data_IF_640601789138
#
_entry.id   IF_640601789138
#
_cell.length_a   1.000
_cell.length_b   1.000
_cell.length_c   1.000
_cell.angle_alpha   90.00
_cell.angle_beta   90.00
_cell.angle_gamma   90.00
#
_symmetry.space_group_name_H-M   'P 1'
#
loop_
_entity.id
_entity.type
_entity.pdbx_description
1 polymer ?
#
# COMPACT_ATOMS: atom_id res chain seq x y z
N UNK A 1 24.77 -75.62 -19.73
CA UNK A 1 25.15 -74.28 -19.26
C UNK A 1 24.57 -73.33 -19.93
N UNK A 2 24.51 -73.21 -21.31
CA UNK A 2 23.93 -71.85 -22.25
C UNK A 2 22.52 -71.56 -22.31
N UNK A 3 21.78 -72.20 -21.90
CA UNK A 3 20.51 -71.93 -21.39
C UNK A 3 20.42 -70.80 -19.93
N UNK A 4 21.19 -70.99 -19.18
CA UNK A 4 21.43 -70.49 -18.24
C UNK A 4 21.78 -69.25 -18.09
N UNK A 5 22.79 -69.32 -19.02
CA UNK A 5 23.54 -67.62 -19.55
C UNK A 5 22.35 -66.40 -20.83
N UNK A 6 21.69 -67.55 -21.30
CA UNK A 6 20.32 -66.89 -21.86
C UNK A 6 19.49 -65.69 -20.93
N UNK A 7 19.07 -66.59 -19.88
CA UNK A 7 18.17 -66.18 -18.62
C UNK A 7 19.37 -65.26 -18.26
N UNK A 8 20.52 -65.29 -18.06
CA UNK A 8 20.71 -64.22 -16.74
C UNK A 8 20.96 -62.87 -17.74
N UNK A 9 21.22 -62.92 -19.23
CA UNK A 9 21.43 -61.60 -19.81
C UNK A 9 19.95 -60.83 -20.20
N UNK A 10 18.79 -62.03 -20.29
CA UNK A 10 17.51 -61.13 -20.64
C UNK A 10 16.75 -60.47 -19.08
N UNK A 11 17.07 -60.81 -18.06
CA UNK A 11 16.71 -60.35 -16.83
C UNK A 11 17.93 -59.07 -16.65
N UNK A 12 19.06 -58.93 -16.89
CA UNK A 12 19.83 -57.85 -17.21
C UNK A 12 19.36 -56.80 -17.87
N UNK A 13 19.04 -57.31 -18.79
CA UNK A 13 18.26 -56.13 -19.70
C UNK A 13 17.41 -55.44 -19.67
N UNK A 14 15.91 -56.60 -19.07
CA UNK A 14 14.90 -56.20 -18.12
C UNK A 14 15.03 -55.27 -17.09
N UNK A 15 15.97 -55.37 -16.16
CA UNK A 15 16.04 -54.69 -14.81
C UNK A 15 16.75 -53.17 -15.30
N UNK A 16 17.69 -53.37 -16.28
CA UNK A 16 17.92 -51.90 -16.78
C UNK A 16 16.95 -51.66 -17.58
N UNK A 17 15.98 -51.68 -18.25
CA UNK A 17 14.72 -51.08 -18.99
C UNK A 17 13.65 -50.82 -18.13
N UNK A 18 13.49 -51.34 -16.70
CA UNK A 18 12.85 -50.95 -15.45
C UNK A 18 13.45 -50.10 -15.13
N UNK A 19 15.14 -49.99 -14.86
CA UNK A 19 15.28 -48.39 -14.04
C UNK A 19 15.19 -47.51 -14.56
N UNK A 20 15.65 -47.44 -16.08
CA UNK A 20 15.55 -46.63 -16.65
C UNK A 20 14.47 -45.87 -17.13
N UNK A 21 13.17 -46.25 -17.30
CA UNK A 21 11.66 -46.31 -17.50
C UNK A 21 11.37 -45.50 -16.00
N UNK A 22 11.68 -45.73 -14.84
CA UNK A 22 11.31 -45.63 -13.35
C UNK A 22 12.29 -43.99 -13.31
N UNK A 23 14.02 -44.03 -13.46
CA UNK A 23 14.48 -42.91 -13.66
C UNK A 23 13.69 -41.59 -14.92
N UNK A 24 13.52 -42.31 -15.72
CA UNK A 24 12.83 -40.92 -16.40
C UNK A 24 10.91 -40.62 -15.98
N UNK A 25 10.37 -41.32 -15.38
CA UNK A 25 9.32 -40.95 -14.70
C UNK A 25 9.62 -40.16 -13.54
N UNK A 26 10.38 -40.43 -12.72
CA UNK A 26 10.95 -39.60 -11.40
C UNK A 26 11.18 -38.29 -12.59
N UNK A 27 11.99 -38.43 -13.09
CA UNK A 27 12.36 -37.07 -13.90
C UNK A 27 10.98 -36.31 -14.23
N UNK A 28 10.27 -37.04 -15.13
CA UNK A 28 9.04 -36.17 -15.42
C UNK A 28 7.69 -35.88 -14.69
N UNK A 29 7.94 -36.73 -13.70
CA UNK A 29 6.44 -36.18 -12.19
C UNK A 29 7.32 -34.92 -11.56
N UNK A 30 8.51 -35.01 -12.04
CA UNK A 30 9.11 -34.05 -10.73
C UNK A 30 9.43 -32.89 -11.78
N UNK A 31 9.58 -32.56 -13.16
CA UNK A 31 9.18 -31.18 -14.24
C UNK A 31 7.70 -31.01 -14.29
N UNK A 32 6.81 -31.94 -14.45
CA UNK A 32 5.24 -31.62 -14.17
C UNK A 32 4.94 -31.01 -12.65
N UNK A 33 5.56 -31.41 -11.55
CA UNK A 33 5.02 -30.70 -9.98
C UNK A 33 6.08 -29.55 -10.07
N UNK A 34 6.87 -29.33 -11.00
CA UNK A 34 8.15 -28.10 -10.63
C UNK A 34 7.43 -27.06 -11.66
N UNK A 35 6.64 -27.50 -12.90
CA UNK A 35 5.70 -26.78 -13.51
C UNK A 35 3.98 -26.44 -13.15
N UNK A 36 3.49 -27.29 -11.91
CA UNK A 36 2.35 -26.99 -11.86
C UNK A 36 2.97 -26.13 -10.42
N UNK A 37 3.61 -26.50 -9.49
CA UNK A 37 3.92 -25.94 -8.47
C UNK A 37 4.56 -24.14 -8.53
N UNK A 38 5.01 -23.97 -9.54
CA UNK A 38 5.37 -22.55 -9.92
C UNK A 38 4.43 -22.23 -10.17
N UNK A 39 3.40 -22.45 -11.50
CA UNK A 39 2.42 -21.99 -11.32
C UNK A 39 0.92 -21.53 -10.04
N UNK A 40 1.51 -22.40 -8.91
CA UNK A 40 0.24 -21.95 -7.98
C UNK A 40 1.21 -21.05 -7.17
N UNK A 41 2.16 -20.55 -7.30
CA UNK A 41 2.64 -19.18 -6.45
C UNK A 41 2.36 -18.16 -7.08
N UNK A 42 1.75 -16.85 -6.23
CA UNK A 42 1.84 -15.57 -6.86
C UNK A 42 2.68 -14.84 -7.26
N UNK A 43 2.87 -15.00 -8.51
CA UNK A 43 4.19 -14.87 -8.98
C UNK A 43 3.69 -13.70 -10.28
N UNK A 44 4.31 -12.34 -9.38
CA UNK A 44 4.24 -10.80 -10.01
C UNK A 44 5.25 -11.07 -11.34
N UNK A 45 4.41 -10.35 -12.23
CA UNK A 45 4.46 -10.57 -13.82
C UNK A 45 5.23 -9.04 -13.62
N UNK A 46 6.79 -9.22 -14.52
CA UNK A 46 7.63 -7.75 -14.18
C UNK A 46 8.25 -7.29 -15.84
N UNK A 47 8.20 -6.31 -16.38
CA UNK A 47 8.80 -5.98 -17.17
C UNK A 47 10.60 -5.01 -16.86
N UNK A 48 11.25 -4.72 -17.70
CA UNK A 48 12.37 -4.56 -17.13
C UNK A 48 12.31 -3.11 -18.43
N UNK A 49 13.13 -2.25 -17.48
CA UNK A 49 12.86 -1.03 -18.78
C UNK A 49 14.48 -0.21 -18.83
N UNK A 50 15.09 -0.53 -19.90
CA UNK A 50 16.81 -0.46 -20.02
C UNK A 50 17.15 -1.75 -20.22
N UNK A 51 17.75 -1.95 -21.57
CA UNK A 51 17.69 -3.23 -22.02
C UNK A 51 19.46 -3.32 -21.94
N UNK A 52 20.44 -2.58 -21.66
CA UNK A 52 21.65 -2.50 -21.77
C UNK A 52 22.31 -3.47 -20.77
N UNK A 53 23.42 -3.80 -21.07
CA UNK A 53 24.16 -4.32 -19.58
C UNK A 53 23.47 -4.23 -18.42
N UNK A 54 23.17 -3.44 -17.38
CA UNK A 54 22.98 -3.29 -16.28
C UNK A 54 20.97 -4.12 -16.41
N UNK A 55 20.47 -3.98 -17.65
CA UNK A 55 19.42 -4.18 -17.36
C UNK A 55 19.43 -6.14 -17.48
N UNK A 56 19.87 -6.56 -18.27
CA UNK A 56 20.33 -7.81 -18.59
C UNK A 56 20.49 -8.31 -17.18
N UNK A 57 21.75 -7.54 -16.89
CA UNK A 57 22.49 -8.07 -14.87
C UNK A 57 21.03 -8.59 -14.37
N UNK A 58 20.53 -7.80 -14.09
CA UNK A 58 18.92 -7.63 -12.95
C UNK A 58 18.09 -8.84 -13.81
N UNK A 59 17.63 -9.12 -15.42
CA UNK A 59 16.97 -9.96 -15.42
C UNK A 59 17.43 -11.39 -14.73
N UNK A 60 19.07 -11.43 -15.03
CA UNK A 60 20.01 -12.59 -14.36
C UNK A 60 19.74 -12.81 -13.18
N UNK A 61 19.76 -11.79 -12.09
CA UNK A 61 20.11 -12.18 -11.09
C UNK A 61 18.25 -12.46 -10.67
N UNK A 62 17.33 -11.69 -11.62
CA UNK A 62 16.02 -12.15 -11.04
C UNK A 62 15.97 -14.20 -11.32
N UNK A 63 16.30 -14.41 -12.50
CA UNK A 63 16.19 -15.67 -12.72
C UNK A 63 17.10 -16.72 -11.79
N UNK A 64 18.21 -16.42 -11.17
CA UNK A 64 19.42 -16.81 -10.53
C UNK A 64 18.56 -17.05 -8.60
N UNK A 65 17.89 -15.68 -8.24
CA UNK A 65 17.25 -15.89 -6.70
C UNK A 65 16.44 -17.00 -6.94
N UNK A 66 16.45 -17.80 -5.66
CA UNK A 66 15.79 -18.89 -5.55
C UNK A 66 14.56 -18.51 -4.57
N UNK A 67 14.04 -17.46 -4.67
CA UNK A 67 12.96 -16.79 -3.91
C UNK A 67 11.99 -16.04 -5.16
N UNK A 68 12.16 -16.66 -5.78
CA UNK A 68 11.35 -15.32 -7.20
C UNK A 68 9.82 -15.67 -7.05
N UNK A 69 9.59 -14.45 -6.53
CA UNK A 69 8.30 -14.49 -6.71
C UNK A 69 7.92 -13.44 -8.39
N UNK A 70 9.07 -13.07 -8.97
CA UNK A 70 8.70 -12.04 -10.19
C UNK A 70 9.23 -12.87 -11.29
N UNK A 71 8.02 -12.41 -12.31
CA UNK A 71 7.89 -13.62 -13.77
C UNK A 71 8.75 -12.32 -14.59
N UNK A 72 10.20 -12.27 -15.28
CA UNK A 72 9.69 -11.43 -16.43
C UNK A 72 9.06 -11.73 -17.92
N UNK A 73 8.76 -10.74 -18.21
CA UNK A 73 7.61 -11.00 -19.46
C UNK A 73 7.86 -9.96 -20.21
N UNK A 74 9.15 -9.22 -20.76
CA UNK A 74 9.21 -8.38 -21.45
C UNK A 74 10.49 -7.37 -21.01
N UNK A 75 11.09 -6.53 -21.64
CA UNK A 75 11.87 -5.54 -21.68
C UNK A 75 11.23 -4.02 -22.56
N UNK A 76 11.80 -3.08 -22.09
CA UNK A 76 10.98 -1.82 -22.77
C UNK A 76 12.66 -1.08 -23.11
N UNK A 77 12.41 -0.88 -24.48
CA UNK A 77 13.74 0.62 -24.86
C UNK A 77 13.35 1.60 -25.63
N UNK A 78 13.90 2.68 -25.44
CA UNK A 78 14.02 3.32 -26.08
C UNK A 78 14.50 3.29 -27.12
N UNK A 79 15.49 2.75 -27.44
CA UNK A 79 16.64 2.25 -28.98
C UNK A 79 16.20 1.65 -29.86
N UNK A 80 15.88 2.06 -30.94
CA UNK A 80 15.26 1.43 -32.34
C UNK A 80 15.75 0.25 -32.88
N UNK A 81 17.13 -0.31 -32.81
CA UNK A 81 18.07 -1.36 -33.11
C UNK A 81 17.82 -2.34 -31.89
N UNK A 82 17.20 -2.55 -30.90
CA UNK A 82 16.69 -3.28 -29.59
C UNK A 82 15.02 -3.88 -30.12
N UNK A 83 14.28 -2.37 -30.72
CA UNK A 83 13.29 -3.26 -30.67
C UNK A 83 13.08 -4.16 -31.16
N UNK A 84 11.63 -5.35 -31.02
CA UNK A 84 11.56 -6.45 -31.53
C UNK A 84 12.83 -7.80 -31.34
N UNK A 85 13.78 -7.54 -30.42
CA UNK A 85 14.57 -8.81 -30.63
C UNK A 85 14.36 -9.16 -29.21
N UNK A 86 14.61 -10.92 -29.29
CA UNK A 86 14.46 -11.37 -27.98
C UNK A 86 15.68 -11.89 -27.05
N UNK A 87 15.51 -11.86 -26.00
CA UNK A 87 16.86 -11.74 -25.09
C UNK A 87 15.68 -12.47 -23.62
N UNK A 88 16.98 -13.74 -23.66
CA UNK A 88 16.36 -14.53 -22.32
C UNK A 88 14.69 -15.08 -22.56
N UNK A 89 14.54 -15.43 -23.57
CA UNK A 89 13.40 -15.70 -24.08
C UNK A 89 12.23 -14.54 -23.74
N UNK A 90 12.48 -13.63 -23.59
CA UNK A 90 11.74 -12.11 -23.84
C UNK A 90 11.89 -11.38 -24.97
N UNK A 91 10.70 -10.61 -25.31
CA UNK A 91 10.68 -9.45 -26.68
C UNK A 91 10.91 -8.31 -26.07
N UNK A 92 11.77 -7.44 -26.86
CA UNK A 92 12.24 -6.33 -26.22
C UNK A 92 10.70 -5.33 -27.14
N UNK A 93 10.11 -4.60 -25.94
CA UNK A 93 8.93 -3.68 -26.93
C UNK A 93 9.40 -2.39 -26.85
N UNK A 94 9.34 -1.25 -27.43
CA UNK A 94 9.15 0.17 -27.78
C UNK A 94 8.71 0.89 -26.55
N UNK A 95 9.38 2.35 -25.96
CA UNK A 95 7.91 2.80 -25.64
C UNK A 95 7.31 3.92 -25.82
N UNK A 96 6.05 3.31 -26.50
CA UNK A 96 5.06 3.91 -27.33
C UNK A 96 3.95 4.36 -26.68
N UNK A 97 2.99 4.98 -27.14
CA UNK A 97 1.40 5.08 -26.65
C UNK A 97 1.07 4.04 -25.93
N UNK A 98 1.12 2.66 -26.92
CA UNK A 98 0.59 1.54 -26.93
C UNK A 98 1.32 0.44 -26.02
N UNK A 99 2.07 1.17 -24.81
CA UNK A 99 2.65 -0.14 -24.46
C UNK A 99 1.46 0.05 -22.84
N UNK A 100 1.00 1.07 -22.50
CA UNK A 100 0.37 0.89 -21.79
C UNK A 100 -0.94 -0.17 -21.60
N UNK A 101 -0.90 -0.62 -23.05
CA UNK A 101 -2.19 -1.24 -23.40
C UNK A 101 -1.54 -2.92 -23.59
N UNK A 102 -0.14 -2.78 -23.60
CA UNK A 102 0.49 -4.35 -23.95
C UNK A 102 0.91 -4.54 -22.16
N UNK A 103 1.30 -3.57 -21.57
CA UNK A 103 1.26 -4.06 -20.22
C UNK A 103 0.06 -5.00 -19.22
N UNK A 104 -1.33 -4.16 -19.71
CA UNK A 104 -2.38 -4.50 -19.27
C UNK A 104 -2.38 -5.87 -20.09
N UNK A 105 -2.55 -6.06 -21.04
CA UNK A 105 -2.46 -7.42 -21.98
C UNK A 105 -1.84 -8.61 -21.38
N UNK A 106 -0.75 -8.27 -20.94
CA UNK A 106 0.36 -9.40 -20.26
C UNK A 106 0.49 -9.30 -18.82
N UNK A 107 -1.04 -8.71 -18.49
CA UNK A 107 -1.15 -8.51 -16.39
C UNK A 107 0.21 -8.39 -15.93
N UNK A 108 0.97 -7.13 -16.49
CA UNK A 108 2.32 -6.37 -15.58
C UNK A 108 1.87 -5.37 -14.71
N UNK A 109 2.15 -5.69 -13.60
CA UNK A 109 2.05 -5.19 -12.39
C UNK A 109 3.09 -4.13 -11.82
N UNK A 110 3.91 -4.86 -12.28
CA UNK A 110 5.43 -3.86 -11.79
C UNK A 110 6.41 -3.82 -13.26
N UNK A 111 7.42 -2.74 -12.64
CA UNK A 111 8.14 -2.00 -14.14
C UNK A 111 9.91 -1.90 -12.74
N UNK A 112 10.63 -2.68 -13.60
CA UNK A 112 12.00 -2.69 -13.04
C UNK A 112 12.94 -1.89 -14.01
N UNK A 113 13.37 -0.43 -13.16
CA UNK A 113 14.05 0.36 -13.69
C UNK A 113 15.82 -0.04 -13.97
N UNK A 114 16.20 -0.40 -14.77
CA UNK A 114 17.61 -0.47 -14.84
C UNK A 114 18.33 1.05 -14.40
N UNK A 115 19.18 0.97 -13.48
CA UNK A 115 20.02 2.17 -13.18
C UNK A 115 20.68 3.30 -13.91
N UNK A 116 20.98 2.75 -15.02
CA UNK A 116 21.21 3.42 -16.18
C UNK A 116 19.82 4.45 -16.72
N UNK A 117 18.84 4.21 -16.90
CA UNK A 117 17.94 4.88 -17.66
C UNK A 117 16.99 5.52 -16.20
N UNK A 118 17.38 5.14 -15.22
CA UNK A 118 16.46 6.35 -13.86
C UNK A 118 16.25 7.79 -14.84
N UNK A 119 17.69 8.36 -14.77
CA UNK A 119 17.49 10.17 -14.77
C UNK A 119 16.86 10.13 -16.37
N UNK A 120 16.58 9.53 -17.27
CA UNK A 120 15.71 9.40 -19.53
C UNK A 120 14.64 9.34 -18.23
N UNK A 121 14.41 8.45 -17.43
CA UNK A 121 12.95 8.20 -17.50
C UNK A 121 11.90 10.05 -16.55
N UNK A 122 13.01 10.18 -15.57
CA UNK A 122 12.92 11.29 -14.74
C UNK A 122 12.39 12.40 -15.60
N UNK A 123 13.32 13.01 -16.77
CA UNK A 123 13.32 13.78 -17.84
C UNK A 123 11.72 13.94 -18.90
N UNK A 124 11.03 12.50 -18.94
CA UNK A 124 10.21 12.01 -19.91
C UNK A 124 8.74 12.43 -19.58
N UNK A 125 8.48 12.14 -18.24
CA UNK A 125 7.09 12.68 -17.51
C UNK A 125 6.86 10.98 -17.51
N UNK A 126 7.20 10.19 -18.28
CA UNK A 126 6.84 8.69 -18.39
C UNK A 126 6.59 7.99 -17.14
N UNK A 127 7.15 8.45 -15.57
CA UNK A 127 6.57 7.83 -14.75
C UNK A 127 5.32 8.11 -14.40
N UNK A 128 5.04 9.55 -14.46
CA UNK A 128 3.91 9.99 -14.07
C UNK A 128 2.51 9.25 -14.94
N UNK A 129 2.82 8.79 -16.13
CA UNK A 129 2.36 7.94 -16.37
C UNK A 129 1.97 6.36 -16.15
N UNK A 130 2.90 5.90 -15.44
CA UNK A 130 3.41 4.63 -15.01
C UNK A 130 2.38 4.27 -13.64
N UNK A 131 2.77 5.57 -12.84
CA UNK A 131 1.84 5.85 -11.72
C UNK A 131 0.49 6.36 -11.78
N UNK A 132 -0.06 6.77 -12.94
CA UNK A 132 -1.76 6.68 -13.17
C UNK A 132 -2.50 5.59 -13.39
N UNK A 133 -1.22 4.52 -14.06
CA UNK A 133 -2.28 3.43 -14.68
C UNK A 133 -1.59 2.60 -12.93
N UNK A 134 -1.43 2.52 -12.23
CA UNK A 134 -1.33 1.48 -11.06
C UNK A 134 -0.37 0.98 -11.26
N UNK A 135 0.96 1.04 -11.56
CA UNK A 135 2.10 0.31 -12.41
C UNK A 135 3.17 0.78 -11.09
N UNK A 136 3.57 -0.82 -10.35
CA UNK A 136 4.35 -0.67 -8.92
C UNK A 136 5.93 -0.24 -9.56
N UNK A 137 6.77 0.53 -9.62
CA UNK A 137 8.19 1.12 -9.88
C UNK A 137 8.99 0.52 -9.20
N UNK A 138 9.88 -0.45 -9.47
CA UNK A 138 11.33 -0.98 -8.75
C UNK A 138 12.51 -0.16 -9.33
N UNK A 139 13.40 -0.58 -8.80
CA UNK A 139 14.57 0.04 -9.51
C UNK A 139 16.33 -0.95 -8.72
N UNK A 140 17.37 -1.17 -9.62
CA UNK A 140 18.13 -1.90 -8.33
C UNK A 140 19.18 -0.99 -8.05
N UNK A 141 19.54 -1.03 -7.14
CA UNK A 141 21.09 -0.38 -6.22
C UNK A 141 21.85 -0.35 -7.15
N UNK A 142 23.02 0.85 -7.95
CA UNK A 142 24.21 0.87 -8.09
C UNK A 142 25.01 -0.20 -7.71
N UNK A 143 25.82 -1.07 -8.28
CA UNK A 143 26.63 -2.45 -7.81
C UNK A 143 27.98 -2.14 -6.71
N UNK A 144 27.74 -0.50 -6.42
CA UNK A 144 28.87 0.36 -5.43
C UNK A 144 28.54 -0.10 -4.11
N UNK A 145 27.40 -0.22 -3.74
CA UNK A 145 26.39 -0.08 -2.50
C UNK A 145 25.82 -1.80 -2.50
N UNK A 146 26.06 -2.74 -3.35
CA UNK A 146 25.47 -4.04 -3.02
C UNK A 146 26.85 -4.91 -2.28
N UNK A 147 26.93 -5.26 -1.35
CA UNK A 147 28.08 -5.99 -0.53
C UNK A 147 27.16 -6.93 0.12
N UNK A 148 25.60 -6.88 0.64
CA UNK A 148 24.87 -7.90 0.96
C UNK A 148 23.07 -8.20 -0.09
N UNK A 149 23.68 -9.41 -0.25
CA UNK A 149 22.02 -10.11 -1.32
C UNK A 149 21.65 -9.05 -1.87
N UNK A 150 21.91 -8.97 -3.35
CA UNK A 150 20.99 -8.29 -4.46
C UNK A 150 19.53 -8.04 -4.05
N UNK A 151 19.16 -7.07 -3.74
CA UNK A 151 17.77 -6.96 -2.97
C UNK A 151 17.26 -5.62 -3.88
N UNK A 152 16.30 -6.13 -4.85
CA UNK A 152 15.73 -5.48 -5.09
C UNK A 152 14.80 -4.42 -4.40
N UNK A 153 15.16 -2.83 -4.21
CA UNK A 153 13.99 -2.52 -3.60
C UNK A 153 13.23 -1.73 -3.97
N UNK A 154 12.04 -1.66 -3.74
CA UNK A 154 10.85 -0.76 -4.00
C UNK A 154 11.54 0.77 -3.92
N UNK A 155 11.14 1.65 -5.50
CA UNK A 155 11.81 2.87 -4.91
C UNK A 155 10.06 3.47 -4.29
N UNK A 156 10.77 4.26 -3.05
CA UNK A 156 9.98 5.15 -2.48
C UNK A 156 9.75 6.30 -3.62
N UNK A 157 8.30 6.60 -3.38
CA UNK A 157 8.03 7.80 -4.59
C UNK A 157 8.94 8.95 -3.77
N UNK A 158 9.22 9.25 -2.78
CA UNK A 158 10.26 9.48 -1.82
C UNK A 158 11.49 10.34 -2.28
N UNK A 159 12.12 9.29 -3.03
CA UNK A 159 13.12 8.96 -3.56
C UNK A 159 13.52 9.67 -4.64
N UNK A 160 11.87 10.26 -5.48
CA UNK A 160 12.46 11.06 -6.70
C UNK A 160 12.04 11.98 -6.39
N UNK A 161 11.02 12.49 -5.54
CA UNK A 161 11.10 14.34 -4.97
C UNK A 161 12.50 15.04 -4.91
N UNK A 162 12.77 15.66 -5.73
CA UNK A 162 14.27 16.76 -5.98
C UNK A 162 14.12 17.74 -4.81
N UNK A 163 13.32 17.40 -3.63
CA UNK A 163 13.12 18.15 -2.30
C UNK A 163 14.01 16.85 -0.96
N UNK A 164 14.09 17.98 0.34
CA UNK A 164 14.20 17.08 1.14
C UNK A 164 13.31 15.90 1.72
N UNK A 165 12.86 14.79 2.09
CA UNK A 165 11.67 15.01 2.73
C UNK A 165 11.32 15.23 3.80
N UNK A 166 9.82 15.24 4.72
CA UNK A 166 9.37 16.34 5.40
C UNK A 166 10.06 15.01 6.50
N UNK A 167 11.13 16.10 7.88
CA UNK A 167 11.58 15.60 8.91
C UNK A 167 10.65 15.72 9.98
N UNK A 168 9.87 14.92 11.03
CA UNK A 168 8.90 15.05 11.65
C UNK A 168 9.76 14.01 13.02
N UNK A 169 9.70 14.57 14.46
CA UNK A 169 10.06 14.20 15.42
C UNK A 169 9.36 12.39 16.19
N UNK A 170 9.82 12.03 15.36
CA UNK A 170 9.12 10.52 15.33
C UNK A 170 9.24 10.27 17.28
N UNK A 171 10.64 10.67 18.36
CA UNK A 171 10.37 10.36 19.38
C UNK A 171 8.71 10.72 20.05
N UNK A 172 8.76 12.44 19.92
CA UNK A 172 7.31 12.71 20.37
C UNK A 172 6.30 11.58 19.73
N UNK A 173 6.17 11.51 18.29
CA UNK A 173 5.02 11.07 18.22
C UNK A 173 4.89 9.14 18.82
N UNK A 174 5.51 8.87 19.08
CA UNK A 174 5.87 7.31 19.64
C UNK A 174 5.61 7.55 20.88
N UNK A 175 6.14 8.41 21.74
CA UNK A 175 5.38 8.83 23.49
C UNK A 175 3.95 9.08 23.37
N UNK A 176 3.06 9.07 22.44
CA UNK A 176 1.82 9.70 22.29
C UNK A 176 0.87 8.06 22.24
N UNK A 177 1.85 7.20 20.99
CA UNK A 177 0.99 5.85 20.78
C UNK A 177 1.28 4.31 21.64
N UNK A 178 2.53 5.10 21.83
CA UNK A 178 3.16 3.36 22.62
C UNK A 178 2.44 2.81 23.74
N UNK A 179 1.81 1.81 23.67
CA UNK A 179 1.39 1.09 24.72
C UNK A 179 -0.21 1.75 24.82
N UNK A 180 -0.57 2.11 23.88
CA UNK A 180 -2.37 2.73 23.33
C UNK A 180 -3.21 2.04 22.94
N UNK A 181 -4.52 2.09 23.11
CA UNK A 181 -4.97 1.72 22.30
C UNK A 181 -5.29 2.77 21.21
N UNK A 182 -5.63 2.51 20.02
CA UNK A 182 -5.61 3.48 18.68
C UNK A 182 -6.84 2.75 17.70
N UNK A 183 -7.78 3.66 17.48
CA UNK A 183 -8.75 3.27 16.51
C UNK A 183 -8.44 4.21 15.63
N UNK A 184 -8.26 3.37 13.89
CA UNK A 184 -8.56 4.05 13.10
C UNK A 184 -9.84 3.29 12.03
N UNK A 185 -11.39 4.69 11.85
CA UNK A 185 -12.21 4.15 11.05
C UNK A 185 -11.75 4.88 9.69
N UNK A 186 -11.86 4.10 8.56
CA UNK A 186 -11.78 4.27 7.14
C UNK A 186 -10.80 3.40 6.75
N UNK A 187 -10.18 2.86 7.38
CA UNK A 187 -8.98 1.86 7.85
C UNK A 187 -8.52 1.24 6.75
N UNK A 188 -9.68 0.83 5.76
CA UNK A 188 -9.03 0.69 4.81
C UNK A 188 -9.11 1.29 3.14
N UNK A 189 -9.40 2.58 3.43
CA UNK A 189 -9.40 3.50 2.27
C UNK A 189 -7.60 3.81 2.54
N UNK A 190 -7.51 4.76 1.45
CA UNK A 190 -6.01 4.44 1.29
C UNK A 190 -5.14 5.62 2.05
N UNK A 191 -5.79 6.77 2.67
CA UNK A 191 -5.24 7.45 3.58
C UNK A 191 -5.40 6.40 5.20
N UNK A 192 -6.28 5.61 5.45
CA UNK A 192 -6.62 4.56 6.15
C UNK A 192 -5.42 4.09 6.69
N UNK A 193 -5.37 3.21 5.34
CA UNK A 193 -4.42 2.03 5.53
C UNK A 193 -2.89 2.62 5.67
N UNK A 194 -2.36 3.51 4.98
CA UNK A 194 -1.25 4.66 5.41
C UNK A 194 -0.85 4.16 6.83
N UNK A 195 -2.14 5.08 7.37
CA UNK A 195 -2.12 5.43 8.69
C UNK A 195 -1.89 4.11 10.08
N UNK A 196 -2.53 3.67 8.88
CA UNK A 196 -2.51 1.87 9.94
C UNK A 196 -0.68 1.52 9.55
N UNK A 197 -0.25 1.54 8.60
CA UNK A 197 0.80 1.21 8.27
C UNK A 197 2.26 1.78 9.07
N UNK A 198 1.85 2.58 9.31
CA UNK A 198 2.76 3.78 10.03
C UNK A 198 2.53 3.67 11.61
N UNK A 199 1.08 3.33 12.26
CA UNK A 199 0.73 3.07 13.77
C UNK A 199 1.20 2.09 13.84
N UNK A 200 1.41 0.68 12.96
CA UNK A 200 2.05 -0.67 13.28
C UNK A 200 3.21 -0.37 14.14
N UNK A 201 4.27 0.52 13.30
CA UNK A 201 6.08 0.66 13.32
C UNK A 201 5.87 1.38 14.75
N UNK A 202 4.83 2.01 15.60
CA UNK A 202 5.06 2.46 16.72
C UNK A 202 4.47 2.16 18.40
N UNK A 203 4.57 0.55 17.85
CA UNK A 203 4.48 -0.31 19.00
C UNK A 203 2.86 -0.21 19.97
N UNK A 204 1.94 0.36 19.21
CA UNK A 204 0.31 0.54 20.02
C UNK A 204 0.39 -1.10 20.89
N UNK A 205 -0.67 -0.55 22.06
CA UNK A 205 -0.97 -1.99 22.72
C UNK A 205 -2.24 -2.31 22.10
N UNK A 206 -3.14 -2.37 21.16
CA UNK A 206 -3.93 -2.45 20.09
C UNK A 206 -3.97 -1.89 19.06
N UNK A 207 -4.15 -2.38 17.67
CA UNK A 207 -5.17 -1.27 16.81
C UNK A 207 -6.53 -2.01 16.50
N UNK A 208 -7.62 -0.91 15.94
CA UNK A 208 -8.62 -1.24 16.20
C UNK A 208 -9.14 -0.07 14.77
N UNK A 209 -9.19 -1.22 14.00
CA UNK A 209 -9.66 -0.96 12.28
C UNK A 209 -11.37 -1.17 12.20
N UNK A 210 -11.69 0.09 11.79
CA UNK A 210 -13.23 0.40 11.53
C UNK A 210 -13.28 0.72 10.14
N UNK A 211 -14.01 0.07 9.27
CA UNK A 211 -14.54 0.01 8.23
C UNK A 211 -15.70 -0.66 7.81
N UNK A 212 -16.27 0.18 6.49
CA UNK A 212 -17.66 -0.47 6.38
C UNK A 212 -17.36 -1.67 4.96
N UNK A 213 -16.19 -1.63 4.33
CA UNK A 213 -15.76 -2.48 2.74
C UNK A 213 -14.62 -3.73 3.57
N UNK A 214 -15.36 -4.83 3.77
CA UNK A 214 -14.99 -6.27 4.41
C UNK A 214 -13.52 -6.62 3.33
N UNK A 215 -13.72 -6.60 2.16
CA UNK A 215 -12.64 -7.29 1.12
C UNK A 215 -11.47 -6.32 1.59
N UNK A 216 -11.59 -5.10 1.37
CA UNK A 216 -10.60 -4.00 1.50
C UNK A 216 -9.51 -4.08 2.91
N UNK A 217 -10.31 -4.51 4.11
CA UNK A 217 -10.26 -4.13 5.35
C UNK A 217 -9.55 -6.03 5.68
N UNK A 218 -9.71 -7.16 5.32
CA UNK A 218 -9.07 -8.40 5.29
C UNK A 218 -7.91 -7.70 4.69
N UNK A 219 -7.73 -7.39 3.47
CA UNK A 219 -6.35 -7.14 3.09
C UNK A 219 -5.31 -6.57 4.03
N UNK A 220 -6.06 -5.44 4.50
CA UNK A 220 -5.22 -4.63 5.84
C UNK A 220 -4.63 -5.11 6.84
N UNK A 221 -6.12 -6.35 6.89
CA UNK A 221 -5.42 -7.25 8.00
C UNK A 221 -4.40 -8.45 8.17
N UNK A 222 -4.20 -8.80 6.88
CA UNK A 222 -3.26 -9.71 6.11
C UNK A 222 -1.84 -9.43 6.12
N UNK A 223 -1.99 -7.99 5.76
CA UNK A 223 -0.50 -7.46 5.67
C UNK A 223 0.01 -7.21 6.90
N UNK A 224 -0.82 -6.73 7.80
CA UNK A 224 -0.32 -6.75 9.46
C UNK A 224 -0.12 -7.96 10.02
N UNK A 225 -0.74 -9.02 9.70
CA UNK A 225 -0.31 -10.52 10.34
C UNK A 225 0.82 -10.63 9.87
N UNK A 226 1.37 -10.25 8.57
CA UNK A 226 2.74 -11.14 7.66
C UNK A 226 3.64 -10.58 8.40
N UNK A 227 3.65 -9.07 8.74
CA UNK A 227 4.53 -8.35 8.90
C UNK A 227 4.82 -7.94 10.47
N UNK A 228 3.82 -7.43 11.04
CA UNK A 228 3.83 -7.13 12.70
C UNK A 228 2.79 -8.85 13.33
N UNK A 229 3.53 -9.70 13.51
CA UNK A 229 3.05 -10.66 14.42
C UNK A 229 2.71 -10.20 15.47
N UNK A 230 3.70 -9.64 16.60
CA UNK A 230 3.43 -9.75 18.01
C UNK A 230 2.06 -8.25 18.36
N UNK A 231 2.07 -7.59 16.82
CA UNK A 231 0.48 -6.49 17.36
C UNK A 231 -0.65 -6.86 17.54
N UNK A 232 -1.25 -6.04 18.51
CA UNK A 232 -2.71 -6.98 18.95
C UNK A 232 -3.69 -6.33 18.06
N UNK A 233 -4.56 -6.49 16.63
CA UNK A 233 -5.08 -6.08 15.71
C UNK A 233 -6.31 -6.25 16.31
N UNK A 234 -7.42 -5.50 15.98
CA UNK A 234 -8.84 -5.89 15.84
C UNK A 234 -9.81 -5.15 15.09
N UNK A 235 -10.22 -5.95 13.61
CA UNK A 235 -10.95 -6.04 13.10
C UNK A 235 -12.69 -5.79 12.94
N UNK A 236 -13.02 -4.68 12.60
CA UNK A 236 -14.32 -4.32 12.44
C UNK A 236 -14.95 -3.52 11.77
N UNK A 237 -16.52 -4.63 10.78
CA UNK A 237 -16.67 -4.60 9.73
C UNK A 237 -18.16 -3.57 10.44
N UNK A 238 -18.09 -2.31 10.36
CA UNK A 238 -19.03 -1.12 10.57
C UNK A 238 -19.01 0.16 9.80
N UNK A 239 -20.64 1.02 9.94
CA UNK A 239 -20.48 1.59 9.36
C UNK A 239 -20.41 2.58 10.46
N UNK A 240 -19.59 4.32 10.42
CA UNK A 240 -20.00 5.14 11.38
C UNK A 240 -20.58 5.72 11.22
N UNK A 241 -22.22 5.54 10.32
CA UNK A 241 -23.64 6.27 10.49
C UNK A 241 -24.27 5.61 11.48
N UNK A 242 -23.89 4.50 11.53
CA UNK A 242 -24.58 3.38 12.52
C UNK A 242 -24.05 3.36 13.66
N UNK A 243 -24.76 4.59 14.57
CA UNK A 243 -24.33 5.47 15.66
C UNK A 243 -24.46 3.98 16.99
N UNK A 244 -25.46 3.02 17.13
CA UNK A 244 -25.72 2.06 17.92
C UNK A 244 -24.86 1.20 17.68
N UNK A 245 -24.25 0.39 16.87
CA UNK A 245 -23.67 -0.21 16.49
C UNK A 245 -21.82 0.57 16.36
N UNK A 246 -21.43 1.24 16.34
CA UNK A 246 -20.20 2.16 16.64
C UNK A 246 -19.88 3.02 18.57
N UNK A 247 -21.12 3.00 19.34
CA UNK A 247 -21.21 2.74 20.22
C UNK A 247 -20.77 1.46 21.07
N UNK A 248 -21.26 0.38 20.74
CA UNK A 248 -21.27 -1.02 21.27
C UNK A 248 -19.37 -1.11 20.93
N UNK A 249 -19.19 -0.52 19.77
CA UNK A 249 -17.99 -0.93 19.51
C UNK A 249 -17.07 -0.09 20.51
N UNK A 250 -16.99 0.87 20.23
CA UNK A 250 -16.50 2.24 21.52
C UNK A 250 -16.31 1.84 23.00
N UNK A 251 -17.46 1.09 23.27
CA UNK A 251 -17.68 0.59 25.23
C UNK A 251 -16.73 -0.64 25.29
N UNK A 252 -16.59 -1.77 23.89
CA UNK A 252 -15.98 -3.21 24.24
C UNK A 252 -14.20 -2.41 23.95
N UNK A 253 -14.21 -1.76 23.09
CA UNK A 253 -12.94 -1.48 23.18
C UNK A 253 -11.83 -0.49 23.56
N UNK A 254 -12.89 0.79 24.14
CA UNK A 254 -11.83 1.71 24.86
C UNK A 254 -10.86 2.63 24.00
N UNK A 255 -11.11 3.04 23.16
CA UNK A 255 -9.78 3.34 22.58
C UNK A 255 -9.64 5.00 23.13
N UNK A 256 -8.31 5.21 23.19
CA UNK A 256 -7.90 6.40 24.24
C UNK A 256 -7.94 7.61 22.78
N UNK A 257 -7.36 6.90 21.82
CA UNK A 257 -6.91 7.76 20.33
C UNK A 257 -7.77 7.18 18.76
N UNK A 258 -7.62 8.38 18.35
CA UNK A 258 -8.55 7.80 17.01
C UNK A 258 -8.27 8.64 16.03
N UNK A 259 -8.04 8.18 15.00
CA UNK A 259 -8.15 9.00 13.39
C UNK A 259 -9.16 8.82 12.66
N UNK A 260 -9.98 9.75 12.09
CA UNK A 260 -11.05 9.24 11.77
C UNK A 260 -11.12 9.62 10.30
N UNK A 261 -10.73 8.95 9.74
CA UNK A 261 -10.61 8.77 7.88
C UNK A 261 -11.69 8.47 6.83
N UNK A 262 -12.66 7.93 7.97
CA UNK A 262 -14.18 7.62 6.94
C UNK A 262 -15.26 8.52 6.52
N UNK A 263 -14.87 8.36 5.35
CA UNK A 263 -15.39 9.68 4.41
C UNK A 263 -15.65 8.78 3.02
N UNK A 264 -16.70 9.29 2.08
CA UNK A 264 -16.95 9.22 0.22
C UNK A 264 -16.04 10.63 0.04
N UNK A 265 -14.94 10.42 -1.16
CA UNK A 265 -14.37 11.30 -1.48
C UNK A 265 -14.53 11.84 -3.15
N UNK A 266 -15.55 10.77 -3.61
CA UNK A 266 -15.63 10.42 -5.22
C UNK A 266 -16.54 11.96 -5.37
N UNK A 267 -16.43 13.12 -5.86
CA UNK A 267 -17.28 14.03 -6.09
C UNK A 267 -18.09 13.63 -7.09
N UNK A 268 -17.86 13.86 -8.21
CA UNK A 268 -18.90 13.54 -9.15
C UNK A 268 -20.43 11.95 -8.70
N UNK A 269 -19.55 11.21 -7.92
CA UNK A 269 -20.36 10.27 -7.43
C UNK A 269 -21.35 10.88 -5.96
N UNK A 270 -20.68 11.55 -5.48
CA UNK A 270 -21.79 12.19 -4.18
C UNK A 270 -22.25 13.01 -4.66
N UNK A 271 -22.08 14.08 -5.67
CA UNK A 271 -22.87 14.81 -6.42
C UNK A 271 -24.60 14.33 -6.19
N UNK A 272 -24.21 13.20 -7.72
CA UNK A 272 -25.54 12.57 -7.87
C UNK A 272 -26.61 11.39 -6.30
N UNK A 273 -25.80 11.25 -5.22
CA UNK A 273 -25.78 10.65 -3.71
C UNK A 273 -25.83 11.52 -2.51
N UNK A 274 -26.06 12.74 -2.63
CA UNK A 274 -26.43 13.94 -1.60
C UNK A 274 -26.15 13.06 -0.50
N UNK A 275 -27.37 12.09 -0.41
CA UNK A 275 -27.67 11.78 1.02
C UNK A 275 -26.78 10.69 1.61
N UNK A 276 -26.28 10.06 0.78
CA UNK A 276 -24.91 9.09 1.29
C UNK A 276 -23.66 9.64 2.14
N UNK A 277 -23.30 11.11 1.30
CA UNK A 277 -22.21 11.87 1.62
C UNK A 277 -22.71 12.62 2.94
N UNK A 278 -23.84 13.19 3.02
CA UNK A 278 -24.54 13.91 4.78
C UNK A 278 -24.54 12.42 5.13
N UNK A 279 -24.75 11.22 5.21
CA UNK A 279 -25.18 10.29 6.03
C UNK A 279 -23.82 9.82 6.67
N UNK A 280 -22.55 9.26 5.82
CA UNK A 280 -21.24 9.42 6.24
C UNK A 280 -20.61 9.74 6.84
N UNK A 281 -20.27 11.44 6.00
CA UNK A 281 -19.24 12.46 5.93
C UNK A 281 -19.99 13.22 7.14
N UNK A 282 -21.18 13.67 7.10
CA UNK A 282 -21.28 14.72 8.62
C UNK A 282 -22.45 13.59 9.74
N UNK A 283 -23.34 12.56 9.48
CA UNK A 283 -23.72 11.90 10.34
C UNK A 283 -22.39 10.63 11.43
N UNK A 284 -21.70 10.78 10.81
CA UNK A 284 -20.28 9.59 10.69
C UNK A 284 -19.86 10.18 11.95
N UNK A 285 -18.93 11.38 11.40
CA UNK A 285 -18.16 12.57 12.00
C UNK A 285 -18.94 12.88 13.11
N UNK A 286 -20.13 13.10 13.25
CA UNK A 286 -20.91 13.26 14.66
C UNK A 286 -20.66 11.82 15.77
N UNK A 287 -21.62 11.08 15.18
CA UNK A 287 -21.17 9.89 15.85
C UNK A 287 -19.90 9.48 16.42
N UNK A 288 -19.03 9.61 15.76
CA UNK A 288 -17.35 9.66 16.54
C UNK A 288 -16.67 10.80 17.43
N UNK A 289 -17.34 11.92 16.73
CA UNK A 289 -17.06 12.85 17.93
C UNK A 289 -17.57 12.55 19.12
N UNK A 290 -18.78 12.61 19.36
CA UNK A 290 -19.78 12.63 20.59
C UNK A 290 -19.56 11.57 21.57
N UNK A 291 -19.04 10.10 20.73
CA UNK A 291 -18.51 9.20 20.96
C UNK A 291 -17.24 9.41 21.95
N UNK A 292 -16.45 9.70 21.15
CA UNK A 292 -14.82 10.09 21.53
C UNK A 292 -14.91 11.20 23.28
N UNK A 293 -16.40 12.35 22.83
CA UNK A 293 -16.30 12.71 24.32
C UNK A 293 -16.97 12.08 25.18
N UNK A 294 -18.20 11.02 25.42
CA UNK A 294 -18.68 10.09 25.90
C UNK A 294 -17.75 8.97 27.00
N UNK A 295 -16.81 8.70 25.83
CA UNK A 295 -15.57 7.63 26.42
C UNK A 295 -14.76 8.65 26.59
N UNK A 296 -14.54 9.36 26.96
CA UNK A 296 -13.15 10.35 27.05
C UNK A 296 -11.87 10.14 26.66
N UNK A 297 -11.93 9.73 25.00
CA UNK A 297 -10.83 9.64 24.26
C UNK A 297 -9.88 10.61 24.64
N UNK A 298 -8.48 10.62 24.52
CA UNK A 298 -7.92 11.46 24.94
C UNK A 298 -7.47 12.64 23.85
N UNK A 299 -7.48 12.02 22.57
CA UNK A 299 -7.24 12.44 21.12
C UNK A 299 -8.42 11.82 19.98
N UNK A 300 -8.84 13.45 19.43
CA UNK A 300 -9.27 12.46 18.32
C UNK A 300 -8.77 13.15 16.52
N UNK A 301 -8.28 12.98 15.85
CA UNK A 301 -7.56 13.58 14.48
C UNK A 301 -8.79 12.98 13.79
N UNK A 302 -9.55 14.29 13.18
CA UNK A 302 -10.48 13.78 12.12
C UNK A 302 -9.47 14.38 11.04
N UNK A 303 -9.62 13.58 9.31
CA UNK A 303 -9.01 14.12 8.61
C UNK A 303 -10.25 14.32 7.44
N UNK A 304 -9.70 15.87 6.71
CA UNK A 304 -11.03 16.48 5.99
C UNK A 304 -9.83 16.67 4.42
N UNK A 305 -10.41 17.22 3.89
CA UNK A 305 -10.02 17.95 2.46
C UNK A 305 -9.68 19.01 2.72
N UNK A 306 -8.25 19.80 2.02
CA UNK A 306 -8.20 20.97 1.53
C UNK A 306 -9.04 21.76 0.73
N UNK A 307 -9.80 21.33 -0.24
CA UNK A 307 -10.99 22.08 -1.01
C UNK A 307 -12.48 22.42 0.33
N UNK A 308 -12.08 21.55 1.01
CA UNK A 308 -12.99 21.77 2.43
C UNK A 308 -13.10 23.53 3.00
N UNK A 309 -12.22 24.18 2.68
CA UNK A 309 -11.89 25.49 2.88
C UNK A 309 -13.08 26.17 2.00
N UNK A 310 -12.97 26.37 0.66
CA UNK A 310 -14.07 26.84 -0.09
C UNK A 310 -14.97 25.42 -1.06
N UNK A 311 -15.81 25.30 0.07
CA UNK A 311 -16.24 24.29 -1.20
C UNK A 311 -17.30 24.89 -2.00
N UNK A 312 -17.20 23.93 -3.23
CA UNK A 312 -17.73 23.79 -4.80
C UNK A 312 -18.92 22.74 -4.70
N UNK A 313 -18.69 21.50 -4.28
CA UNK A 313 -19.57 20.33 -4.34
C UNK A 313 -20.21 19.61 -3.23
N UNK A 314 -21.63 18.95 -3.01
CA UNK A 314 -21.79 18.36 -2.44
C UNK A 314 -20.66 17.54 -1.00
N UNK A 315 -19.62 16.56 -1.81
CA UNK A 315 -18.98 15.97 -0.60
C UNK A 315 -17.95 17.50 -0.21
N UNK A 316 -17.39 18.52 -0.64
CA UNK A 316 -16.93 19.22 0.24
C UNK A 316 -17.70 20.01 1.22
N UNK A 317 -19.14 20.34 0.93
CA UNK A 317 -19.64 20.85 1.61
C UNK A 317 -19.82 20.36 2.87
N UNK A 318 -19.68 18.78 2.69
CA UNK A 318 -20.16 17.98 4.10
C UNK A 318 -19.01 17.33 4.98
N UNK A 319 -18.13 17.70 3.75
CA UNK A 319 -16.38 17.65 5.14
C UNK A 319 -16.74 18.98 5.42
N UNK A 320 -17.09 20.07 5.21
CA UNK A 320 -16.75 21.30 5.81
C UNK A 320 -17.90 21.45 6.94
N UNK A 321 -18.94 20.77 6.53
CA UNK A 321 -20.09 20.81 7.96
C UNK A 321 -19.39 20.13 9.58
N UNK A 322 -18.75 18.46 9.01
CA UNK A 322 -18.58 18.08 9.79
C UNK A 322 -17.40 19.13 10.76
N UNK A 323 -16.07 19.59 9.89
CA UNK A 323 -15.66 20.14 10.47
C UNK A 323 -16.14 21.56 11.67
N UNK A 324 -17.24 21.63 11.15
CA UNK A 324 -17.73 23.04 11.93
C UNK A 324 -18.06 22.17 13.13
N UNK A 325 -19.12 21.19 13.15
CA UNK A 325 -19.68 20.40 14.44
C UNK A 325 -18.09 20.03 15.15
N UNK A 326 -16.97 19.20 14.30
CA UNK A 326 -16.02 18.92 15.30
C UNK A 326 -14.92 20.04 16.02
N UNK A 327 -15.09 21.22 15.40
CA UNK A 327 -14.79 22.53 16.38
C UNK A 327 -15.43 22.55 17.17
N UNK A 328 -16.93 23.05 16.60
CA UNK A 328 -17.68 23.13 18.09
C UNK A 328 -17.66 22.30 18.97
N UNK A 329 -17.29 21.16 18.94
CA UNK A 329 -17.93 19.88 20.08
C UNK A 329 -16.33 19.79 20.76
N UNK A 330 -15.06 20.05 20.12
CA UNK A 330 -13.94 20.84 20.89
C UNK A 330 -13.89 21.82 22.08
N UNK A 331 -14.49 22.97 21.12
CA UNK A 331 -14.93 24.06 21.83
C UNK A 331 -15.53 24.18 23.15
N UNK A 332 -16.77 23.30 23.27
CA UNK A 332 -17.39 23.10 24.31
C UNK A 332 -16.52 21.82 25.54
N UNK A 333 -16.11 20.84 24.61
CA UNK A 333 -15.07 19.95 25.70
C UNK A 333 -14.06 20.47 26.38
N UNK A 334 -13.42 21.48 26.43
CA UNK A 334 -12.54 22.41 26.83
C UNK A 334 -12.74 23.43 28.04
N UNK A 335 -14.26 23.62 27.58
CA UNK A 335 -15.50 24.41 28.88
C UNK A 335 -15.87 24.04 29.65
N UNK A 336 -16.17 22.43 29.46
CA UNK A 336 -17.02 21.82 30.16
C UNK A 336 -16.14 20.42 31.30
N UNK A 337 -15.14 19.88 30.30
CA UNK A 337 -14.73 18.93 31.14
C UNK A 337 -12.85 18.58 30.77
N UNK A 338 -12.48 19.54 30.02
CA UNK A 338 -11.13 19.36 29.49
C UNK A 338 -10.44 18.10 29.08
N UNK A 339 -11.06 17.10 29.05
CA UNK A 339 -10.43 15.48 28.52
C UNK A 339 -10.41 14.88 27.50
N UNK A 340 -10.91 15.53 26.54
CA UNK A 340 -10.65 15.09 24.84
C UNK A 340 -10.33 16.28 24.11
N UNK A 341 -9.11 16.10 23.60
CA UNK A 341 -8.79 17.61 22.59
C UNK A 341 -9.10 16.62 20.78
N UNK A 342 -9.75 17.58 20.12
CA UNK A 342 -9.89 17.14 18.76
C UNK A 342 -9.10 18.19 17.63
N UNK A 343 -8.70 17.31 16.94
CA UNK A 343 -7.87 18.08 15.70
C UNK A 343 -8.51 17.41 14.47
N UNK A 344 -8.55 18.65 13.13
CA UNK A 344 -8.72 18.99 11.70
C UNK A 344 -7.60 18.79 11.47
N UNK A 345 -6.98 17.44 10.54
CA UNK A 345 -6.08 17.98 9.27
C UNK A 345 -6.60 17.71 7.95
N UNK A 346 -6.02 18.83 7.23
CA UNK A 346 -6.70 19.50 5.77
C UNK A 346 -5.73 18.43 4.96
N UNK A 347 -6.42 16.96 4.02
CA UNK A 347 -5.13 16.75 3.02
C UNK A 347 -5.20 17.52 1.73
N UNK A 348 -4.41 18.10 1.70
CA UNK A 348 -4.24 18.22 0.28
C UNK A 348 -4.45 17.23 -0.69
N UNK A 349 -4.27 17.82 -2.40
CA UNK A 349 -4.09 16.50 -3.18
C UNK A 349 -2.96 16.14 -3.44
N UNK A 350 -2.63 14.79 -2.76
CA UNK A 350 -1.24 13.63 -2.70
C UNK A 350 -0.78 13.17 -3.58
N UNK A 351 0.25 13.15 -4.27
CA UNK A 351 1.27 12.36 -5.37
C UNK A 351 0.60 10.67 -4.78
N UNK A 352 0.18 9.87 -5.85
CA UNK A 352 0.39 10.23 -7.55
C UNK A 352 -0.68 10.94 -8.01
N UNK A 353 -1.86 11.22 -7.34
CA UNK A 353 -3.06 12.00 -7.56
C UNK A 353 -2.97 12.85 -9.01
N UNK A 354 -2.00 13.84 -8.55
CA UNK A 354 -2.14 15.09 -9.32
C UNK A 354 -0.23 15.10 -9.21
N UNK A 355 0.28 15.61 -10.52
CA UNK A 355 1.64 15.65 -10.78
C UNK A 355 2.31 17.36 -10.05
N UNK A 356 1.50 18.20 -9.56
CA UNK A 356 2.06 19.33 -9.14
C UNK A 356 1.85 19.20 -7.40
N UNK A 357 1.47 17.64 -6.30
CA UNK A 357 1.02 17.86 -5.28
C UNK A 357 2.92 17.91 -4.71
N UNK A 358 2.97 18.50 -3.82
CA UNK A 358 4.27 18.72 -3.24
C UNK A 358 4.69 17.47 -2.46
N UNK A 359 3.86 16.77 -1.72
CA UNK A 359 3.63 15.67 -0.80
C UNK A 359 3.74 14.46 -0.99
N UNK A 360 4.10 13.44 -0.70
CA UNK A 360 3.23 12.15 -0.93
C UNK A 360 2.12 11.74 0.16
N UNK A 361 1.39 10.39 -0.10
CA UNK A 361 0.44 10.33 0.90
C UNK A 361 1.38 9.65 2.13
N UNK A 362 2.68 9.04 2.23
CA UNK A 362 3.28 8.61 3.45
C UNK A 362 3.37 9.81 4.33
N UNK A 363 4.14 10.92 3.92
CA UNK A 363 4.41 12.10 4.15
C UNK A 363 3.28 12.64 4.95
N UNK A 364 1.96 13.04 4.07
CA UNK A 364 0.91 13.28 4.77
C UNK A 364 0.40 13.09 6.00
N UNK A 365 0.59 11.50 5.66
CA UNK A 365 0.27 10.83 7.41
C UNK A 365 1.07 10.90 7.71
N UNK A 366 2.15 11.11 7.78
CA UNK A 366 3.55 11.35 8.72
C UNK A 366 2.76 12.54 9.18
N UNK A 367 3.17 13.62 8.85
CA UNK A 367 2.41 14.71 9.27
C UNK A 367 1.00 14.97 10.13
N UNK A 368 0.13 14.28 9.66
CA UNK A 368 -1.13 13.50 10.41
C UNK A 368 -0.94 13.18 12.02
N UNK A 369 -0.23 12.66 11.60
CA UNK A 369 0.52 11.37 13.09
C UNK A 369 1.41 12.38 13.79
N UNK A 370 2.38 13.86 13.50
CA UNK A 370 2.72 14.31 14.10
C UNK A 370 1.55 15.53 14.92
N UNK A 371 0.58 15.61 14.71
CA UNK A 371 -0.60 16.29 15.29
C UNK A 371 -0.38 15.97 16.76
N UNK A 372 -0.36 14.63 16.93
CA UNK A 372 -0.42 14.46 18.08
C UNK A 372 0.49 15.11 19.15
N UNK A 373 1.99 15.41 18.69
CA UNK A 373 2.67 15.78 19.46
C UNK A 373 2.69 17.40 19.42
N UNK A 374 1.63 18.32 19.20
CA UNK A 374 1.27 19.47 19.08
C UNK A 374 0.61 19.47 20.42
N UNK A 375 1.68 20.26 21.35
CA UNK A 375 0.54 20.41 23.04
C UNK A 375 0.53 21.78 23.36
N UNK A 376 0.49 22.62 22.37
CA UNK A 376 0.87 24.44 23.25
C UNK A 376 0.30 24.98 21.96
N UNK A 377 -0.60 24.80 20.77
CA UNK A 377 -1.14 26.10 19.94
C UNK A 377 -2.60 26.55 20.93
N UNK A 378 -2.25 27.67 21.30
CA UNK A 378 -3.09 28.05 22.41
C UNK A 378 -4.35 28.85 21.32
N UNK A 379 -4.58 28.51 20.26
CA UNK A 379 -5.82 28.98 19.76
C UNK A 379 -7.12 27.95 19.53
N UNK A 380 -8.36 28.45 19.35
CA UNK A 380 -9.46 27.74 20.14
C UNK A 380 -9.53 26.70 18.85
N UNK A 381 -9.25 26.55 17.53
CA UNK A 381 -9.25 25.42 16.33
C UNK A 381 -8.02 25.17 15.88
N UNK A 382 -7.50 24.26 16.38
CA UNK A 382 -6.40 23.54 15.96
C UNK A 382 -6.56 22.60 14.28
N UNK A 383 -6.58 23.46 13.44
CA UNK A 383 -6.71 23.43 12.05
C UNK A 383 -5.17 23.49 11.12
N UNK A 384 -4.80 22.13 11.07
CA UNK A 384 -3.59 21.65 9.68
C UNK A 384 -4.03 21.67 8.56
N UNK A 385 -3.04 22.75 7.44
CA UNK A 385 -3.38 22.10 6.23
C UNK A 385 -2.60 22.12 5.70
N UNK A 386 -1.84 20.55 5.42
CA UNK A 386 -0.86 19.73 5.03
C UNK A 386 -0.67 19.52 3.29
#
# INVERSE_FOLDING_TARGET
EMLRSLVGSEMCIRDRFTFSLMACMRIAVKMLYEAIAFDARHCVNVFIYGFHGTGVNVAKSLRVSRNNHYRLRGFISDEPDMIGKHTMGCRVYPNDEQLFDRLKKKKVDTIIISPSKVSDLENSGMLDKLFSHDIHVMTVPPLSDCMDDGLIKDIQIEDWLRREPVQVDMRKITAHIEGRRVMVTGAAGAVGREIVRQLATLNPYQLILVDQAESPLYDVQLELSDHWKNLEVRVLVADVANRTRMEAIFEETRPQLIFHSAAYKHVQLMDDFVSEAIQTNISGTVNIADLAAKYRVSRMVMISAANARHPENAMEYSKRVAEIYVQSSDCRLKRDTGETDMFIVRLGEVYPTNTHCLITLSEACMLTLEVLSLIHISEPTRLLSI
#
